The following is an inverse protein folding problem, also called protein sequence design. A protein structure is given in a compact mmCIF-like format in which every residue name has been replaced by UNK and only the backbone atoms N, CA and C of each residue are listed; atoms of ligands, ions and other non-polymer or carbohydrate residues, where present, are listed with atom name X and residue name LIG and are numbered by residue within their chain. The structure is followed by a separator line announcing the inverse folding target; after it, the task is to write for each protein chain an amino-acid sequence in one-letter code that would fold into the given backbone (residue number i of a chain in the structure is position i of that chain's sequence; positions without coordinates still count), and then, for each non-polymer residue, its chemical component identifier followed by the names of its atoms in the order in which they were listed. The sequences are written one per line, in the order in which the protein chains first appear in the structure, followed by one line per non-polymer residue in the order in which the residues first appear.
data_IF_088891144408
#
_entry.id   IF_088891144408
#
_cell.length_a   1.000
_cell.length_b   1.000
_cell.length_c   1.000
_cell.angle_alpha   90.00
_cell.angle_beta   90.00
_cell.angle_gamma   90.00
#
_symmetry.space_group_name_H-M   'P 1'
#
loop_
_entity.id
_entity.type
_entity.pdbx_description
1 polymer ?
#
# COMPACT_ATOMS: atom_id res chain seq x y z
N UNK A 1 6.74 3.85 22.40
CA UNK A 1 7.04 2.81 23.46
C UNK A 1 6.03 1.97 22.35
N UNK A 2 6.59 0.55 22.39
CA UNK A 2 5.95 -0.54 22.08
C UNK A 2 4.50 -0.67 22.37
N UNK A 3 3.11 -0.57 21.52
CA UNK A 3 1.55 -0.81 22.33
C UNK A 3 1.15 -1.99 22.62
N UNK A 4 1.84 -2.70 23.86
CA UNK A 4 1.66 -4.22 24.04
C UNK A 4 0.64 -4.23 24.51
N UNK A 5 -0.04 -3.31 25.35
CA UNK A 5 -1.60 -3.07 26.10
C UNK A 5 -2.52 -3.28 25.03
N UNK A 6 -2.35 -2.84 23.63
CA UNK A 6 -3.36 -2.90 22.46
C UNK A 6 -3.33 -4.33 21.89
N UNK A 7 -2.39 -5.08 22.15
CA UNK A 7 -1.91 -6.55 21.40
C UNK A 7 -2.53 -7.95 22.47
N UNK A 8 -2.82 -7.06 23.76
CA UNK A 8 -2.88 -8.41 24.95
C UNK A 8 -4.55 -8.01 25.71
N UNK A 9 -4.76 -6.64 25.60
CA UNK A 9 -5.94 -6.26 25.63
C UNK A 9 -7.43 -6.12 24.98
N UNK A 10 -8.37 -6.62 24.84
CA UNK A 10 -9.36 -6.15 23.61
C UNK A 10 -10.30 -5.10 24.22
N UNK A 11 -10.23 -4.66 25.81
CA UNK A 11 -10.60 -3.47 26.42
C UNK A 11 -9.65 -2.33 25.41
N UNK A 12 -7.94 -2.20 25.52
CA UNK A 12 -7.22 -1.23 25.47
C UNK A 12 -7.99 -1.10 23.92
N UNK A 13 -8.31 -1.82 22.83
CA UNK A 13 -8.02 -2.05 21.68
C UNK A 13 -9.21 -1.78 20.91
N UNK A 14 -10.24 -1.46 22.01
CA UNK A 14 -11.53 -1.16 21.43
C UNK A 14 -11.74 0.51 21.72
N UNK A 15 -10.61 1.12 23.29
CA UNK A 15 -10.69 2.15 23.17
C UNK A 15 -10.05 2.96 22.50
N UNK A 16 -8.38 1.99 21.90
CA UNK A 16 -8.08 2.69 20.39
C UNK A 16 -8.75 2.99 19.70
N UNK A 17 -9.87 2.09 19.48
CA UNK A 17 -10.78 2.44 17.97
C UNK A 17 -11.40 3.22 18.15
N UNK A 18 -12.31 3.50 19.37
CA UNK A 18 -13.01 4.34 19.73
C UNK A 18 -11.79 5.89 19.58
N UNK A 19 -10.93 6.28 19.96
CA UNK A 19 -10.24 7.10 20.22
C UNK A 19 -10.28 7.45 18.51
N UNK A 20 -9.58 6.62 17.81
CA UNK A 20 -9.43 7.45 16.56
C UNK A 20 -10.32 7.41 15.68
N UNK A 21 -11.37 6.79 15.30
CA UNK A 21 -13.05 6.53 15.09
C UNK A 21 -13.99 8.11 15.12
N UNK A 22 -13.63 8.13 16.61
CA UNK A 22 -14.62 9.47 16.76
C UNK A 22 -14.15 10.44 17.32
N UNK A 23 -12.84 10.83 16.82
CA UNK A 23 -11.64 12.07 17.31
C UNK A 23 -12.47 13.67 17.09
N UNK A 24 -13.48 13.52 16.13
CA UNK A 24 -13.78 14.78 15.66
C UNK A 24 -15.45 14.15 15.82
N UNK A 25 -15.79 13.48 16.87
CA UNK A 25 -17.55 13.49 17.59
C UNK A 25 -17.80 11.78 16.76
N UNK A 26 -19.21 11.58 17.34
CA UNK A 26 -19.46 10.46 16.83
C UNK A 26 -20.83 10.25 15.95
N UNK A 27 -20.59 10.01 14.77
CA UNK A 27 -21.56 10.19 13.78
C UNK A 27 -21.69 8.86 13.44
N UNK A 28 -23.52 8.99 12.98
CA UNK A 28 -24.02 7.00 12.80
C UNK A 28 -23.29 7.05 11.25
N UNK A 29 -22.80 5.35 10.63
CA UNK A 29 -22.28 4.98 9.53
C UNK A 29 -22.99 5.02 8.76
N UNK A 30 -24.13 5.20 8.47
CA UNK A 30 -25.18 5.00 7.52
C UNK A 30 -25.60 6.26 7.07
N UNK A 31 -26.54 7.13 7.79
CA UNK A 31 -26.60 8.71 7.29
C UNK A 31 -26.15 10.08 7.77
N UNK A 32 -24.99 9.43 8.33
CA UNK A 32 -23.78 10.60 8.63
C UNK A 32 -24.44 11.60 9.63
N UNK A 33 -25.29 11.31 10.76
CA UNK A 33 -26.18 12.43 11.07
C UNK A 33 -24.81 12.29 12.69
N UNK A 34 -24.79 13.27 13.07
CA UNK A 34 -24.40 13.45 14.72
C UNK A 34 -25.35 13.28 15.47
N UNK A 35 -26.43 13.33 15.35
CA UNK A 35 -27.38 13.14 16.34
C UNK A 35 -27.61 11.57 17.08
N UNK A 36 -26.72 11.32 18.02
CA UNK A 36 -26.12 9.73 17.99
C UNK A 36 -26.33 10.20 19.67
N UNK A 37 -26.80 8.76 20.46
CA UNK A 37 -26.83 8.97 21.79
C UNK A 37 -26.16 7.52 22.41
N UNK A 38 -25.31 7.19 23.56
CA UNK A 38 -25.57 6.28 23.63
C UNK A 38 -26.67 5.10 24.42
N UNK A 39 -26.56 3.75 23.65
CA UNK A 39 -27.43 3.07 24.15
C UNK A 39 -26.86 1.68 24.80
N UNK A 40 -26.38 1.56 25.95
CA UNK A 40 -25.56 0.55 26.57
C UNK A 40 -24.41 -0.10 25.76
N UNK A 41 -23.61 -1.02 26.07
CA UNK A 41 -22.16 -1.69 25.40
C UNK A 41 -22.83 -2.91 25.33
N UNK A 42 -22.15 -3.72 24.67
CA UNK A 42 -21.81 -5.02 24.27
C UNK A 42 -20.61 -5.56 24.63
N UNK A 43 -19.86 -6.82 25.18
CA UNK A 43 -18.62 -7.10 25.94
C UNK A 43 -17.90 -5.42 25.91
N UNK A 44 -16.94 -5.27 25.68
CA UNK A 44 -16.24 -4.13 25.26
C UNK A 44 -16.55 -2.87 24.77
N UNK A 45 -17.81 -3.47 24.24
CA UNK A 45 -17.53 -2.44 22.68
C UNK A 45 -18.59 -1.17 23.41
N UNK A 46 -18.44 -0.03 22.38
CA UNK A 46 -20.06 1.08 23.08
C UNK A 46 -20.76 1.04 21.99
N UNK A 47 -22.06 0.79 22.16
CA UNK A 47 -23.19 1.00 21.20
C UNK A 47 -23.92 2.06 21.44
N UNK A 48 -24.32 2.52 19.86
CA UNK A 48 -24.98 3.87 20.00
C UNK A 48 -26.15 3.88 19.25
N UNK A 49 -27.26 4.85 18.94
CA UNK A 49 -28.54 4.95 18.64
C UNK A 49 -28.37 6.36 18.17
N UNK A 50 -28.51 6.17 16.68
CA UNK A 50 -28.77 7.17 15.84
C UNK A 50 -30.26 7.75 15.86
N UNK A 51 -30.94 8.91 15.78
CA UNK A 51 -31.99 9.44 16.30
C UNK A 51 -31.89 9.83 15.10
N UNK A 52 -31.66 10.14 13.95
CA UNK A 52 -32.40 10.10 12.84
C UNK A 52 -32.69 9.57 12.14
N UNK A 53 -31.66 8.38 11.98
CA UNK A 53 -32.27 6.76 10.95
C UNK A 53 -32.84 5.54 12.11
N UNK A 54 -32.64 5.79 13.38
CA UNK A 54 -33.04 4.98 13.95
C UNK A 54 -32.55 3.35 14.35
N UNK A 55 -31.41 3.49 13.46
CA UNK A 55 -30.63 2.46 13.72
C UNK A 55 -29.38 2.15 14.93
N UNK A 56 -29.14 0.96 15.24
CA UNK A 56 -28.24 0.90 16.33
C UNK A 56 -26.72 0.58 15.48
N UNK A 57 -25.44 1.25 15.83
CA UNK A 57 -23.98 0.86 15.54
C UNK A 57 -23.19 0.61 16.73
N UNK A 58 -22.18 -0.05 16.81
CA UNK A 58 -20.71 0.69 17.47
C UNK A 58 -19.54 1.07 16.63
N UNK A 59 -18.41 0.30 17.39
CA UNK A 59 -17.38 1.44 17.11
C UNK A 59 -16.70 0.43 15.63
N UNK A 60 -17.05 -0.99 15.54
CA UNK A 60 -17.02 -1.40 14.00
C UNK A 60 -17.37 -1.49 13.33
N UNK A 61 -18.59 -1.10 13.14
CA UNK A 61 -19.77 -0.61 12.41
C UNK A 61 -19.47 0.16 11.57
N UNK A 62 -19.21 -0.66 9.53
CA UNK A 62 -18.63 0.00 8.69
C UNK A 62 -17.45 0.37 8.61
N UNK A 63 -16.70 -0.56 9.32
CA UNK A 63 -15.13 -0.68 9.33
C UNK A 63 -14.37 -2.35 8.86
N UNK A 64 -13.17 -2.34 8.86
CA UNK A 64 -12.75 -3.61 8.12
C UNK A 64 -12.71 -4.53 9.68
N UNK A 65 -13.12 -4.10 10.88
CA UNK A 65 -13.16 -4.63 11.73
C UNK A 65 -14.99 -5.87 11.87
N UNK A 66 -15.56 -4.81 10.96
CA UNK A 66 -17.24 -5.46 10.97
C UNK A 66 -17.32 -6.72 10.89
N UNK A 67 -17.98 -7.69 11.93
CA UNK A 67 -18.11 -9.28 10.90
C UNK A 67 -16.77 -9.90 10.99
N UNK A 68 -16.09 -9.51 11.49
CA UNK A 68 -15.04 -10.28 11.80
C UNK A 68 -14.88 -11.46 13.05
N UNK A 69 -14.60 -12.38 12.67
CA UNK A 69 -14.21 -13.31 14.07
C UNK A 69 -13.11 -13.39 14.74
N UNK A 70 -12.09 -12.60 14.08
CA UNK A 70 -10.75 -11.98 15.17
C UNK A 70 -11.37 -11.10 15.93
N UNK A 71 -10.79 -10.83 17.03
CA UNK A 71 -11.06 -9.53 18.25
C UNK A 71 -10.33 -8.46 17.39
N UNK A 72 -10.55 -6.94 18.05
CA UNK A 72 -9.47 -6.14 17.66
C UNK A 72 -7.67 -6.25 17.95
N UNK A 73 -7.75 -7.05 19.21
CA UNK A 73 -6.24 -6.99 19.89
C UNK A 73 -5.55 -8.36 18.52
N UNK A 74 -6.05 -9.08 17.92
CA UNK A 74 -5.78 -9.78 16.88
C UNK A 74 -5.36 -9.02 15.71
N UNK A 75 -6.37 -8.43 15.33
CA UNK A 75 -6.63 -7.78 13.99
C UNK A 75 -5.35 -6.17 14.17
N UNK A 76 -5.33 -5.67 15.34
CA UNK A 76 -3.82 -4.78 15.54
C UNK A 76 -2.44 -5.25 15.52
N UNK A 77 -2.65 -6.60 16.44
CA UNK A 77 -1.30 -7.54 16.19
C UNK A 77 -1.27 -7.51 14.69
N UNK A 78 -1.80 -8.06 13.68
CA UNK A 78 -2.12 -8.41 12.39
C UNK A 78 -1.19 -7.21 11.45
N UNK A 79 -1.94 -6.08 11.57
CA UNK A 79 -1.34 -5.08 11.27
C UNK A 79 0.11 -4.27 11.23
N UNK A 80 -0.15 -4.35 12.70
CA UNK A 80 1.49 -3.65 13.31
C UNK A 80 2.33 -4.92 12.53
N UNK A 81 2.32 -5.93 12.89
CA UNK A 81 4.05 -6.48 12.74
C UNK A 81 3.63 -6.82 11.00
N UNK A 82 2.69 -6.60 10.10
CA UNK A 82 2.84 -6.60 8.36
C UNK A 82 3.53 -5.62 8.38
N UNK A 83 3.26 -4.71 8.20
CA UNK A 83 3.85 -3.20 8.27
C UNK A 83 5.21 -2.91 8.74
N UNK A 84 5.43 -3.43 10.39
CA UNK A 84 6.67 -2.71 10.61
C UNK A 84 8.04 -3.88 11.12
N UNK A 85 7.58 -4.69 10.98
CA UNK A 85 8.37 -5.88 11.05
C UNK A 85 8.53 -6.84 9.54
N UNK A 86 7.46 -6.64 8.70
CA UNK A 86 7.30 -7.47 7.16
C UNK A 86 7.29 -8.28 7.88
N UNK A 87 6.27 -8.66 8.45
CA UNK A 87 6.32 -10.56 9.00
C UNK A 87 5.14 -11.07 8.03
N UNK A 88 5.93 -12.32 7.48
CA UNK A 88 5.23 -12.97 6.74
C UNK A 88 3.89 -13.62 6.99
N UNK A 89 2.76 -13.71 6.38
CA UNK A 89 1.42 -14.20 6.43
C UNK A 89 2.01 -15.64 7.18
N UNK A 90 2.30 -16.54 6.96
CA UNK A 90 2.63 -17.58 7.80
C UNK A 90 3.46 -17.86 8.93
N UNK A 91 3.83 -16.74 9.34
CA UNK A 91 4.43 -16.09 10.72
C UNK A 91 3.30 -15.93 11.50
N UNK A 92 2.55 -15.26 10.60
CA UNK A 92 1.82 -14.59 11.72
C UNK A 92 0.45 -15.40 12.00
N UNK A 93 0.26 -16.26 10.78
CA UNK A 93 -0.70 -17.74 10.98
C UNK A 93 -0.33 -18.82 12.24
N UNK A 94 1.27 -18.61 12.78
CA UNK A 94 1.31 -19.34 13.77
C UNK A 94 1.64 -18.24 14.69
N UNK A 95 1.61 -17.36 14.99
CA UNK A 95 1.59 -16.39 16.09
C UNK A 95 0.37 -16.42 16.99
N UNK A 96 -0.40 -16.53 15.63
CA UNK A 96 -2.32 -16.12 15.77
C UNK A 96 -2.66 -17.02 16.43
N UNK A 97 -1.88 -18.38 16.51
CA UNK A 97 -2.66 -19.93 16.12
C UNK A 97 -3.85 -19.48 15.07
N UNK A 98 -4.15 -19.47 14.14
CA UNK A 98 -5.29 -19.43 12.95
C UNK A 98 -4.66 -19.88 11.82
N UNK A 99 -5.68 -20.14 10.95
CA UNK A 99 -5.46 -20.48 9.36
C UNK A 99 -4.87 -19.22 8.96
N UNK A 100 -3.84 -19.74 7.71
CA UNK A 100 -3.16 -19.23 6.56
C UNK A 100 -4.69 -17.93 5.90
N UNK A 101 -5.14 -18.88 5.43
CA UNK A 101 -7.17 -18.36 4.71
C UNK A 101 -7.50 -16.97 5.29
N UNK A 102 -7.62 -16.94 6.93
CA UNK A 102 -7.55 -16.21 7.73
C UNK A 102 -6.66 -15.08 7.81
N UNK A 103 -5.42 -15.39 8.05
CA UNK A 103 -4.28 -13.98 7.77
C UNK A 103 -4.30 -13.09 6.29
N UNK A 104 -4.64 -14.35 5.62
CA UNK A 104 -4.14 -13.14 4.34
C UNK A 104 -5.70 -12.69 4.06
N UNK A 105 -7.10 -13.13 4.45
CA UNK A 105 -8.15 -12.38 4.40
C UNK A 105 -7.78 -11.14 5.10
N UNK A 106 -7.47 -11.14 6.36
CA UNK A 106 -7.40 -10.20 6.70
C UNK A 106 -6.09 -8.77 6.80
N UNK A 107 -5.08 -9.01 6.32
CA UNK A 107 -4.04 -8.61 5.21
C UNK A 107 -5.11 -7.96 3.97
N UNK A 108 -5.56 -8.63 3.61
CA UNK A 108 -6.09 -8.28 2.11
C UNK A 108 -7.10 -7.33 2.15
N UNK A 109 -8.08 -7.18 3.34
CA UNK A 109 -8.68 -6.12 4.08
C UNK A 109 -8.39 -5.19 4.10
N UNK A 110 -7.49 -4.95 4.92
CA UNK A 110 -7.01 -3.77 5.51
C UNK A 110 -6.30 -3.06 4.42
N UNK A 111 -5.40 -4.04 3.56
CA UNK A 111 -5.01 -3.01 2.29
C UNK A 111 -5.65 -2.70 1.22
N UNK A 112 -6.88 -3.39 1.28
CA UNK A 112 -7.98 -2.45 0.29
C UNK A 112 -8.38 -1.22 0.49
N UNK A 113 -8.28 -1.12 2.09
CA UNK A 113 -9.38 -0.64 2.40
C UNK A 113 -8.18 1.28 2.33
N UNK A 114 -6.64 0.64 2.88
CA UNK A 114 -6.03 1.97 2.12
C UNK A 114 -6.14 2.93 1.15
N UNK A 115 -6.18 3.53 1.05
CA UNK A 115 -6.62 4.66 -0.63
C UNK A 115 -5.41 4.85 -1.27
N UNK A 116 -5.60 4.95 -2.67
CA UNK A 116 -4.72 4.84 -3.79
C UNK A 116 -4.19 6.67 -3.15
N UNK A 117 -2.07 6.50 -3.95
CA UNK A 117 -1.95 7.32 -3.63
C UNK A 117 -2.38 8.51 -4.59
N UNK A 118 -2.94 9.70 -3.89
CA UNK A 118 -2.77 10.76 -4.93
C UNK A 118 -1.44 11.19 -5.58
N UNK A 119 -1.21 11.06 -6.76
CA UNK A 119 0.18 11.41 -7.41
C UNK A 119 -0.08 12.85 -8.25
N UNK A 120 0.89 13.83 -7.29
CA UNK A 120 0.40 15.00 -7.83
C UNK A 120 2.08 15.45 -8.04
N UNK A 121 2.95 15.90 -9.18
CA UNK A 121 4.24 16.01 -9.03
C UNK A 121 4.61 17.24 -9.09
N UNK A 122 5.71 17.89 -8.26
CA UNK A 122 5.96 19.66 -8.18
C UNK A 122 7.35 19.23 -9.02
N UNK A 123 8.02 18.06 -9.44
CA UNK A 123 9.04 18.33 -10.25
C UNK A 123 10.22 18.68 -9.49
N UNK A 124 11.55 18.77 -10.00
CA UNK A 124 12.11 17.51 -11.25
C UNK A 124 11.90 16.30 -10.32
N UNK A 125 11.22 15.00 -11.31
CA UNK A 125 11.23 13.82 -11.48
C UNK A 125 12.09 12.87 -11.78
N UNK A 126 12.29 11.49 -10.79
CA UNK A 126 12.75 10.81 -11.23
C UNK A 126 11.55 9.25 -11.67
N UNK A 127 11.75 8.67 -12.86
CA UNK A 127 10.72 7.34 -13.41
C UNK A 127 11.62 6.53 -13.66
N UNK A 128 11.63 5.38 -13.20
CA UNK A 128 12.20 4.16 -13.65
C UNK A 128 10.80 3.07 -13.63
N UNK A 129 11.00 1.67 -13.94
CA UNK A 129 10.26 0.23 -13.50
C UNK A 129 11.26 -0.82 -13.59
N UNK A 130 10.81 -1.34 -12.02
CA UNK A 130 11.11 -3.07 -11.93
C UNK A 130 9.83 -3.82 -12.31
N UNK A 131 10.42 -5.20 -12.74
CA UNK A 131 9.83 -6.21 -12.65
C UNK A 131 9.89 -7.06 -11.61
N UNK A 132 8.22 -7.51 -11.10
CA UNK A 132 8.28 -8.08 -10.22
C UNK A 132 7.27 -9.33 -10.39
N UNK A 133 8.31 -10.90 -9.61
CA UNK A 133 7.46 -11.88 -9.84
C UNK A 133 6.20 -12.09 -8.52
N UNK A 134 4.86 -11.66 -10.11
CA UNK A 134 3.82 -12.19 -8.95
C UNK A 134 3.10 -13.08 -9.99
N UNK A 135 2.60 -13.98 -9.28
CA UNK A 135 1.70 -15.07 -9.42
C UNK A 135 0.29 -14.72 -9.97
N UNK A 136 -0.45 -16.02 -10.21
CA UNK A 136 -1.98 -16.12 -10.03
C UNK A 136 -2.22 -17.16 -8.99
N UNK A 137 -2.03 -16.77 -7.89
CA UNK A 137 -2.32 -17.55 -6.82
C UNK A 137 -3.63 -17.03 -6.68
N UNK A 138 -4.53 -18.59 -5.99
CA UNK A 138 -5.72 -18.48 -5.98
C UNK A 138 -6.76 -17.84 -6.92
N UNK A 139 -6.28 -18.30 -8.39
CA UNK A 139 -7.07 -18.42 -9.70
C UNK A 139 -6.84 -20.12 -9.48
N UNK A 140 -7.78 -20.45 -10.84
CA UNK A 140 -7.76 -21.62 -10.99
C UNK A 140 -6.20 -21.36 -12.45
N UNK A 141 -5.56 -22.33 -12.49
CA UNK A 141 -4.56 -22.20 -13.24
C UNK A 141 -5.01 -23.47 -14.63
N UNK A 142 -4.46 -22.72 -15.77
CA UNK A 142 -4.50 -23.36 -17.08
C UNK A 142 -3.43 -24.08 -17.42
N UNK A 143 -2.53 -23.90 -16.78
CA UNK A 143 -0.44 -23.87 -17.14
C UNK A 143 0.06 -24.90 -15.93
N UNK A 144 0.89 -25.55 -16.17
CA UNK A 144 1.81 -26.28 -15.02
C UNK A 144 2.62 -25.45 -14.30
N UNK A 145 2.90 -25.53 -12.85
CA UNK A 145 3.73 -25.24 -12.17
C UNK A 145 4.97 -24.51 -13.25
N UNK A 146 5.64 -23.45 -12.39
CA UNK A 146 7.11 -22.82 -12.69
C UNK A 146 7.90 -24.22 -12.29
N UNK A 147 8.76 -24.73 -13.23
CA UNK A 147 10.26 -25.18 -13.38
C UNK A 147 10.78 -24.16 -12.40
N UNK A 148 11.40 -24.69 -10.82
CA UNK A 148 12.29 -23.73 -10.53
C UNK A 148 13.44 -23.60 -11.34
N UNK A 149 13.86 -21.95 -11.29
CA UNK A 149 14.79 -22.12 -12.46
C UNK A 149 14.39 -21.39 -13.78
N UNK A 150 14.23 -20.79 -14.00
CA UNK A 150 14.49 -20.39 -15.40
C UNK A 150 14.32 -18.75 -15.72
N UNK A 151 15.44 -18.29 -15.84
CA UNK A 151 15.57 -16.80 -16.46
C UNK A 151 15.32 -16.70 -18.18
N UNK A 152 13.72 -16.60 -18.22
CA UNK A 152 14.02 -15.93 -19.69
C UNK A 152 14.37 -15.32 -20.04
N UNK A 153 15.12 -14.98 -21.36
CA UNK A 153 15.79 -13.63 -21.75
C UNK A 153 14.70 -12.75 -22.20
N UNK A 154 15.02 -11.76 -21.31
CA UNK A 154 13.75 -10.26 -21.98
C UNK A 154 13.27 -9.84 -20.58
N UNK A 155 13.03 -8.77 -20.82
CA UNK A 155 11.71 -7.58 -20.01
C UNK A 155 10.85 -8.49 -19.04
N UNK A 156 10.42 -8.51 -17.80
CA UNK A 156 9.18 -9.49 -17.54
C UNK A 156 7.85 -8.90 -18.01
N UNK A 157 6.98 -9.36 -18.29
CA UNK A 157 5.70 -9.21 -18.75
C UNK A 157 4.64 -9.25 -17.87
N UNK A 158 3.40 -8.77 -18.18
CA UNK A 158 2.52 -9.20 -17.12
C UNK A 158 1.56 -10.69 -17.40
N UNK A 159 1.70 -11.11 -18.65
CA UNK A 159 1.23 -12.21 -18.83
C UNK A 159 1.87 -13.07 -18.40
N UNK A 160 3.67 -12.70 -19.06
CA UNK A 160 4.64 -13.73 -18.09
C UNK A 160 4.30 -13.59 -16.34
N UNK A 161 3.34 -13.12 -15.88
CA UNK A 161 3.38 -13.46 -13.93
C UNK A 161 5.03 -12.03 -13.33
N UNK A 162 5.11 -11.21 -14.30
CA UNK A 162 6.54 -10.55 -13.79
C UNK A 162 5.99 -8.59 -14.10
N UNK A 163 4.54 -8.51 -13.68
CA UNK A 163 4.05 -6.94 -14.03
C UNK A 163 5.17 -6.14 -13.87
N UNK A 164 5.21 -5.26 -14.73
CA UNK A 164 6.11 -3.97 -14.20
C UNK A 164 5.50 -3.26 -12.95
N UNK A 165 6.20 -2.23 -11.75
CA UNK A 165 6.19 -1.68 -10.97
C UNK A 165 6.82 -0.46 -11.12
N UNK A 166 6.11 0.52 -11.83
CA UNK A 166 6.95 2.09 -11.61
C UNK A 166 7.08 2.43 -10.32
N UNK A 167 8.40 3.29 -10.50
CA UNK A 167 8.63 3.92 -9.08
C UNK A 167 8.85 5.51 -9.56
N UNK A 168 8.06 6.69 -8.95
CA UNK A 168 8.16 7.65 -9.19
C UNK A 168 8.94 8.20 -7.82
N UNK A 169 10.38 9.33 -7.79
CA UNK A 169 10.52 10.19 -7.19
C UNK A 169 10.17 11.52 -7.36
N UNK A 170 9.78 12.34 -6.69
CA UNK A 170 9.49 13.55 -6.78
C UNK A 170 10.79 14.28 -6.04
N UNK A 171 11.12 15.06 -6.78
CA UNK A 171 12.66 15.48 -5.98
C UNK A 171 12.28 16.81 -5.04
N UNK A 172 11.33 17.56 -6.01
CA UNK A 172 10.79 18.47 -5.27
C UNK A 172 9.93 19.05 -4.27
N UNK A 173 9.24 17.49 -3.70
CA UNK A 173 8.18 17.35 -2.41
C UNK A 173 8.94 15.99 -1.62
N UNK A 174 10.17 15.75 -2.44
CA UNK A 174 10.67 14.23 -1.93
C UNK A 174 9.65 13.40 -1.23
N UNK A 175 8.34 13.30 -2.00
CA UNK A 175 7.06 12.01 -2.38
C UNK A 175 7.69 11.11 -2.88
N UNK A 176 7.46 10.01 -3.12
CA UNK A 176 8.06 9.00 -3.40
C UNK A 176 6.70 7.67 -3.77
N UNK A 177 6.37 7.23 -4.80
CA UNK A 177 5.42 6.60 -5.57
C UNK A 177 5.66 5.18 -6.07
N UNK A 178 4.76 4.15 -5.44
CA UNK A 178 5.01 2.36 -6.39
C UNK A 178 3.73 2.02 -6.99
N UNK A 179 4.10 2.12 -8.50
CA UNK A 179 2.80 1.53 -9.34
C UNK A 179 2.68 0.52 -9.77
N UNK A 180 2.34 -0.32 -9.69
CA UNK A 180 2.16 -1.40 -10.47
C UNK A 180 1.05 -1.23 -11.90
N UNK A 181 1.57 -1.77 -13.23
CA UNK A 181 0.70 -1.82 -14.16
C UNK A 181 0.94 -2.72 -14.94
N UNK A 182 0.15 -2.35 -15.89
CA UNK A 182 -0.29 -3.57 -17.37
C UNK A 182 0.87 -4.17 -18.23
N UNK A 183 1.68 -3.03 -18.28
CA UNK A 183 2.25 -2.97 -19.74
C UNK A 183 3.15 -1.77 -19.06
N UNK A 184 4.73 -1.77 -19.75
CA UNK A 184 5.21 -0.48 -19.68
C UNK A 184 5.38 -0.44 -20.84
N UNK A 185 4.62 0.82 -21.29
CA UNK A 185 4.37 1.73 -22.30
C UNK A 185 4.23 3.05 -21.93
N UNK A 186 4.60 3.91 -23.09
CA UNK A 186 4.28 5.54 -23.63
C UNK A 186 2.88 5.97 -22.84
N UNK A 187 2.08 5.33 -22.72
CA UNK A 187 0.28 5.91 -22.86
C UNK A 187 0.49 5.43 -20.72
N UNK A 188 1.08 4.49 -19.73
CA UNK A 188 1.13 4.11 -19.03
C UNK A 188 2.09 5.22 -18.27
N UNK A 189 3.62 5.56 -18.86
CA UNK A 189 4.44 6.57 -18.35
C UNK A 189 3.36 8.06 -18.12
N UNK A 190 2.65 8.31 -19.46
CA UNK A 190 1.99 9.49 -19.56
C UNK A 190 0.94 9.91 -18.44
N UNK A 191 0.64 8.62 -18.44
CA UNK A 191 -0.72 8.54 -17.32
C UNK A 191 -0.10 9.13 -15.77
N UNK A 192 1.22 8.53 -15.78
CA UNK A 192 1.74 8.76 -13.94
C UNK A 192 2.26 9.74 -13.98
N UNK A 193 2.52 10.69 -15.23
CA UNK A 193 3.12 11.83 -15.24
C UNK A 193 1.97 13.42 -15.19
N UNK A 194 0.60 13.14 -15.31
CA UNK A 194 -0.33 13.94 -16.13
C UNK A 194 -0.08 14.91 -15.13
N UNK A 195 -0.58 14.97 -13.67
CA UNK A 195 -1.00 15.45 -12.75
C UNK A 195 0.57 15.95 -12.04
N UNK A 196 1.06 17.18 -12.59
CA UNK A 196 1.76 17.91 -12.49
C UNK A 196 1.66 19.29 -11.86
N UNK A 197 2.31 20.45 -11.72
CA UNK A 197 2.61 21.83 -11.41
C UNK A 197 3.02 22.44 -12.26
N UNK A 198 4.22 21.96 -12.80
CA UNK A 198 5.06 22.81 -13.57
C UNK A 198 4.64 22.86 -14.67
N UNK A 199 4.79 24.06 -15.80
CA UNK A 199 4.47 24.00 -17.32
C UNK A 199 4.81 22.82 -18.04
N UNK A 200 6.27 22.81 -17.42
CA UNK A 200 7.03 21.63 -17.90
C UNK A 200 7.46 21.08 -16.90
N UNK A 201 7.51 19.66 -17.08
CA UNK A 201 8.06 19.40 -16.31
C UNK A 201 9.27 17.98 -16.28
N UNK A 202 10.20 18.79 -15.62
CA UNK A 202 12.13 17.65 -15.86
C UNK A 202 11.75 16.47 -15.62
N UNK A 203 11.75 15.45 -16.41
CA UNK A 203 11.50 14.38 -16.32
C UNK A 203 13.29 13.64 -16.49
N UNK A 204 13.58 12.71 -14.90
CA UNK A 204 14.52 12.20 -15.06
C UNK A 204 14.65 10.31 -15.18
N UNK A 205 15.19 10.40 -16.85
CA UNK A 205 14.92 8.17 -16.57
C UNK A 205 16.50 7.73 -16.82
N UNK A 206 16.26 6.37 -17.07
CA UNK A 206 17.54 5.91 -17.44
C UNK A 206 17.38 5.09 -18.85
N UNK A 207 17.30 6.12 -19.93
CA UNK A 207 17.04 5.56 -21.31
C UNK A 207 16.53 4.66 -22.21
N UNK A 208 15.48 3.97 -21.26
CA UNK A 208 14.47 3.00 -21.40
C UNK A 208 13.60 3.62 -22.80
N UNK A 209 13.26 2.68 -23.46
CA UNK A 209 12.52 3.11 -24.82
C UNK A 209 11.11 3.99 -24.76
N UNK A 210 10.05 3.23 -23.72
CA UNK A 210 9.20 3.85 -23.31
C UNK A 210 9.03 4.72 -23.33
N UNK A 211 10.25 5.69 -22.96
CA UNK A 211 10.18 6.82 -22.15
C UNK A 211 10.60 8.16 -23.39
N UNK A 212 10.85 7.11 -24.34
CA UNK A 212 11.78 8.32 -26.04
C UNK A 212 10.51 8.73 -26.49
N UNK A 213 9.05 8.57 -25.90
CA UNK A 213 7.92 9.37 -26.45
C UNK A 213 7.63 10.80 -25.71
N UNK A 214 8.64 11.01 -24.55
CA UNK A 214 8.29 12.38 -24.00
C UNK A 214 9.39 13.37 -24.48
N UNK A 215 10.19 12.72 -25.50
CA UNK A 215 11.04 13.37 -26.46
C UNK A 215 10.31 14.67 -26.81
N UNK A 216 9.06 14.15 -27.74
CA UNK A 216 8.43 15.38 -28.91
C UNK A 216 7.42 15.92 -28.07
N UNK A 217 7.07 16.28 -26.80
CA UNK A 217 5.81 16.75 -26.19
C UNK A 217 6.80 17.98 -25.04
N UNK A 218 6.32 19.38 -25.42
CA UNK A 218 6.56 20.19 -24.64
C UNK A 218 5.81 20.39 -23.80
N UNK A 219 5.23 19.47 -22.92
CA UNK A 219 4.79 19.22 -21.58
C UNK A 219 5.76 18.60 -21.22
N UNK A 220 6.92 17.80 -21.43
CA UNK A 220 8.05 17.36 -20.60
C UNK A 220 9.59 18.07 -20.82
N UNK A 221 9.99 17.83 -20.10
CA UNK A 221 11.66 18.20 -20.38
C UNK A 221 12.56 16.79 -20.00
N UNK A 222 12.65 15.81 -20.64
CA UNK A 222 13.15 14.72 -20.54
C UNK A 222 14.62 14.72 -20.48
N UNK A 223 15.29 14.26 -19.61
CA UNK A 223 16.92 14.17 -19.17
C UNK A 223 17.54 12.66 -18.84
N UNK A 224 18.48 12.27 -19.69
CA UNK A 224 18.38 10.61 -19.36
C UNK A 224 19.78 10.05 -19.02
N UNK A 225 20.35 9.14 -18.42
CA UNK A 225 21.63 8.61 -18.48
C UNK A 225 21.47 7.29 -18.97
N UNK A 226 22.04 6.21 -19.67
CA UNK A 226 22.41 4.99 -20.41
C UNK A 226 22.87 4.33 -19.45
N UNK A 227 22.33 3.19 -18.47
CA UNK A 227 23.04 2.45 -17.93
C UNK A 227 23.51 0.98 -18.56
N UNK A 228 23.47 1.18 -19.97
CA UNK A 228 23.91 0.15 -20.40
C UNK A 228 25.30 0.57 -20.92
N UNK A 229 25.94 1.58 -21.23
CA UNK A 229 26.94 2.12 -21.57
C UNK A 229 27.81 2.55 -20.43
N UNK A 230 27.68 2.47 -19.33
CA UNK A 230 28.02 2.10 -17.75
C UNK A 230 27.88 3.31 -17.49
N UNK A 231 27.15 4.54 -17.74
CA UNK A 231 26.95 5.38 -17.18
C UNK A 231 26.03 5.53 -15.92
N UNK A 232 25.51 6.39 -15.15
CA UNK A 232 24.85 6.05 -13.99
C UNK A 232 24.28 7.24 -13.39
N UNK A 233 25.48 8.80 -13.76
CA UNK A 233 24.52 9.97 -13.35
C UNK A 233 25.60 10.67 -14.26
N UNK A 234 24.85 11.98 -14.69
CA UNK A 234 25.69 13.24 -15.09
C UNK A 234 24.79 14.25 -14.66
N UNK A 235 26.06 14.71 -13.79
CA UNK A 235 25.31 15.90 -12.79
C UNK A 235 24.08 15.87 -11.92
N UNK A 236 23.09 16.41 -12.29
CA UNK A 236 21.18 16.03 -11.39
C UNK A 236 20.80 14.96 -12.12
N UNK A 237 21.56 14.86 -13.36
CA UNK A 237 20.46 13.46 -14.43
C UNK A 237 20.36 12.67 -14.09
N UNK A 238 20.05 11.37 -13.09
CA UNK A 238 19.78 10.25 -12.62
C UNK A 238 18.41 9.53 -12.30
N UNK A 239 18.58 8.39 -11.99
CA UNK A 239 17.55 7.65 -11.58
C UNK A 239 17.30 6.82 -9.95
N UNK A 240 18.06 7.56 -9.26
CA UNK A 240 19.20 6.45 -7.72
C UNK A 240 18.32 6.59 -6.99
N UNK A 241 17.76 7.82 -6.65
CA UNK A 241 16.31 7.86 -6.12
C UNK A 241 15.08 6.50 -5.90
N UNK A 242 14.75 6.25 -7.55
CA UNK A 242 14.03 5.00 -7.89
C UNK A 242 14.76 4.24 -7.63
N UNK A 243 15.92 3.42 -7.83
CA UNK A 243 16.66 2.53 -7.66
C UNK A 243 16.42 1.93 -6.20
N UNK A 244 16.72 3.31 -5.18
CA UNK A 244 16.83 3.13 -4.05
C UNK A 244 15.64 2.07 -3.52
N UNK A 245 14.34 3.17 -3.70
CA UNK A 245 12.87 2.78 -3.61
C UNK A 245 12.50 1.54 -3.78
N UNK A 246 12.68 1.43 -5.50
CA UNK A 246 12.66 -0.33 -6.15
C UNK A 246 13.39 -1.37 -5.07
N UNK A 247 14.29 -1.12 -4.62
CA UNK A 247 15.07 -2.00 -3.68
C UNK A 247 14.61 -2.37 -2.47
N UNK A 248 13.96 -1.28 -1.84
CA UNK A 248 13.19 -1.51 -0.64
C UNK A 248 11.72 -1.95 -0.71
N UNK A 249 11.40 -1.42 -1.94
CA UNK A 249 9.57 -2.35 -2.59
C UNK A 249 10.45 -4.08 -2.62
N UNK A 250 11.17 -4.32 -3.42
CA UNK A 250 11.29 -5.89 -4.05
C UNK A 250 11.77 -6.35 -2.31
N UNK A 251 12.20 -5.75 -1.41
CA UNK A 251 12.37 -6.48 0.25
C UNK A 251 11.33 -6.09 1.11
N UNK A 252 10.12 -5.33 0.59
CA UNK A 252 8.59 -5.40 1.06
C UNK A 252 8.49 -6.81 0.92
N UNK A 253 8.56 -6.95 -0.62
CA UNK A 253 7.89 -8.30 -1.01
C UNK A 253 8.21 -9.74 -1.21
N UNK A 254 9.38 -9.41 -0.64
CA UNK A 254 10.01 -11.06 -0.56
C UNK A 254 9.51 -11.74 0.66
N UNK A 255 9.31 -11.33 1.89
CA UNK A 255 8.39 -12.28 2.96
C UNK A 255 7.13 -12.33 2.48
N UNK A 256 6.24 -11.94 1.12
CA UNK A 256 5.19 -12.30 0.85
C UNK A 256 5.25 -13.57 -0.66
N UNK A 257 5.71 -13.82 -0.70
CA UNK A 257 6.08 -14.78 -1.75
C UNK A 257 4.78 -15.57 -2.28
N UNK A 258 4.33 -15.34 -3.48
CA UNK A 258 3.23 -15.60 -4.48
C UNK A 258 1.91 -14.91 -3.99
N UNK A 259 2.13 -13.63 -3.64
CA UNK A 259 1.09 -12.48 -4.04
C UNK A 259 1.27 -12.67 -5.59
N UNK A 260 -0.72 -12.62 -5.70
CA UNK A 260 -0.77 -12.20 -7.12
C UNK A 260 -1.09 -11.16 -8.00
N UNK A 261 -0.48 -11.26 -8.86
CA UNK A 261 -0.43 -10.12 -10.00
C UNK A 261 -1.96 -8.89 -10.13
N UNK A 262 -3.11 -9.83 -9.75
CA UNK A 262 -4.08 -8.64 -9.32
C UNK A 262 -4.23 -8.35 -8.13
N UNK A 263 -3.13 -8.68 -6.67
CA UNK A 263 -3.22 -8.38 -5.82
C UNK A 263 -2.36 -7.26 -5.03
N UNK A 264 -1.20 -7.19 -6.41
CA UNK A 264 -0.04 -6.21 -5.97
C UNK A 264 -0.76 -4.95 -5.72
N UNK A 265 -1.28 -4.39 -6.01
CA UNK A 265 -1.72 -3.03 -5.67
C UNK A 265 -1.93 -2.50 -4.21
N UNK A 266 -2.70 -3.62 -3.25
CA UNK A 266 -3.13 -3.39 -2.09
C UNK A 266 -1.52 -3.65 -1.57
N UNK A 267 -0.80 -4.39 -1.60
CA UNK A 267 0.20 -4.54 -1.01
C UNK A 267 1.52 -3.21 -0.91
N UNK A 268 1.35 -2.79 -2.10
CA UNK A 268 2.34 -1.60 -2.53
C UNK A 268 1.70 -0.53 -1.63
N UNK A 269 0.41 -0.55 -1.90
CA UNK A 269 -0.37 0.79 -0.81
C UNK A 269 -0.33 0.69 0.67
N UNK A 270 0.27 -0.59 1.12
CA UNK A 270 0.64 -0.83 2.34
C UNK A 270 1.88 -0.79 2.55
N UNK A 271 2.97 -0.40 1.72
CA UNK A 271 3.86 -0.35 1.05
C UNK A 271 4.25 0.96 1.49
N UNK A 272 3.48 2.03 1.04
CA UNK A 272 3.45 3.01 0.89
C UNK A 272 2.85 4.03 2.16
N UNK A 273 2.57 3.62 2.75
CA UNK A 273 1.97 3.56 4.22
C UNK A 273 2.64 3.25 5.23
N UNK A 274 3.59 2.16 5.29
CA UNK A 274 4.78 2.06 5.90
C UNK A 274 5.71 2.96 6.29
N UNK A 275 6.08 3.45 4.66
CA UNK A 275 7.08 4.54 5.26
C UNK A 275 6.63 5.65 5.63
N UNK A 276 5.64 6.52 5.86
CA UNK A 276 4.71 6.89 6.87
C UNK A 276 5.34 6.56 8.41
N UNK A 277 5.00 5.03 8.22
CA UNK A 277 5.17 4.49 10.02
C UNK A 277 6.75 4.68 10.33
N UNK A 278 7.26 3.84 9.39
CA UNK A 278 8.47 3.73 10.22
C UNK A 278 9.38 4.45 11.32
N UNK A 279 9.27 5.68 11.04
CA UNK A 279 9.98 6.86 12.15
C UNK A 279 8.94 7.18 13.48
N UNK A 280 7.68 6.64 13.12
CA UNK A 280 6.80 6.99 14.70
C UNK A 280 7.09 6.10 15.66
N UNK A 281 7.23 6.78 17.03
CA UNK A 281 6.77 5.72 18.12
C UNK A 281 5.34 4.37 17.54
N UNK A 282 5.87 3.42 18.69
CA UNK A 282 5.00 2.20 18.38
C UNK A 282 3.35 2.51 18.20
N UNK A 283 2.78 3.30 19.62
CA UNK A 283 1.43 3.50 19.39
C UNK A 283 0.92 4.31 18.44
N UNK A 284 1.60 4.94 18.11
CA UNK A 284 1.38 6.53 17.12
C UNK A 284 0.87 5.65 15.89
N UNK A 285 2.32 4.80 15.80
CA UNK A 285 2.02 4.26 14.31
C UNK A 285 0.68 3.43 13.93
N UNK A 286 0.75 2.90 15.08
CA UNK A 286 -0.73 2.22 15.41
C UNK A 286 -1.97 2.74 15.05
N UNK A 287 -1.79 3.77 15.70
CA UNK A 287 -3.03 4.83 15.44
C UNK A 287 -3.52 5.17 13.99
N UNK A 288 -1.94 5.54 13.59
CA UNK A 288 -2.05 6.35 12.17
C UNK A 288 -2.44 4.82 11.00
N UNK A 289 -1.55 3.71 11.23
CA UNK A 289 -1.82 2.33 10.45
C UNK A 289 -3.73 2.59 10.74
N UNK A 290 -4.55 2.72 12.18
CA UNK A 290 -6.22 2.32 11.72
C UNK A 290 -6.71 3.36 10.83
N UNK A 291 -6.18 4.49 11.40
CA UNK A 291 -6.88 5.90 10.62
C UNK A 291 -6.59 5.67 9.39
N UNK A 292 -5.86 5.55 8.23
CA UNK A 292 -5.90 5.41 7.27
C UNK A 292 -6.65 4.24 6.56
N UNK A 293 -6.88 3.30 7.48
CA UNK A 293 -8.07 2.22 6.96
C UNK A 293 -9.42 2.14 7.85
N UNK A 294 -9.40 3.23 8.13
CA UNK A 294 -11.05 3.49 8.55
C UNK A 294 -12.24 4.23 7.83
#
# INVERSE_FOLDING_TARGET
MFPMSRFVSESAAADLLQQVRWRDGVECPRCRSDLTVRNGSYRVYQRYLCKNCGRTFNDKTGTIFAHSKLNLKEWYFTIYVFLRFKTSLRQIEVELDCSYRTVRRHVERFARALDAPAIRLSGPVEIDEVYVSAGLKGRERDQKSRSRGLSTRGRGSYAGDKPPVFTLVDRGSDERYVVPAKSADESTVRLLLADHEQESLTVYTDGFRADDALEDDDEFDREYVVHGDGEYADGDVHVNGCESHASLTRRWLSPHRSVSKDKLTPYLRAFELRRELYRKPGDEALKHALDAAL
#
